data_IF_520814573440
#
_entry.id   IF_520814573440
#
_cell.length_a   1.000
_cell.length_b   1.000
_cell.length_c   1.000
_cell.angle_alpha   90.00
_cell.angle_beta   90.00
_cell.angle_gamma   90.00
#
_symmetry.space_group_name_H-M   'P 1'
#
loop_
_entity.id
_entity.type
_entity.pdbx_description
1 polymer ?
#
# COMPACT_ATOMS: atom_id res chain seq x y z
N UNK A 1 -9.05 13.14 -16.83
CA UNK A 1 -8.64 13.63 -15.31
C UNK A 1 -7.33 12.69 -15.03
N UNK A 2 -6.20 13.04 -14.91
CA UNK A 2 -5.08 12.37 -14.18
C UNK A 2 -4.76 11.95 -13.19
N UNK A 3 -4.79 10.90 -12.64
CA UNK A 3 -4.77 10.48 -11.41
C UNK A 3 -3.28 10.43 -10.76
N UNK A 4 -2.98 11.50 -10.04
CA UNK A 4 -1.73 11.69 -9.65
C UNK A 4 -1.71 10.51 -8.44
N UNK A 5 -0.38 9.56 -9.06
CA UNK A 5 -0.07 8.82 -8.07
C UNK A 5 1.44 9.49 -7.20
N UNK A 6 1.32 8.90 -5.67
CA UNK A 6 2.94 9.74 -5.38
C UNK A 6 3.26 8.02 -4.65
N UNK A 7 4.70 8.10 -4.29
CA UNK A 7 5.22 7.22 -3.19
C UNK A 7 4.38 6.96 -1.73
N UNK A 8 4.24 6.18 -1.09
CA UNK A 8 3.68 6.01 0.61
C UNK A 8 5.06 6.51 1.11
N UNK A 9 5.07 7.15 2.15
CA UNK A 9 6.56 7.64 2.64
C UNK A 9 6.67 6.55 3.66
N UNK A 10 7.95 6.19 3.90
CA UNK A 10 8.50 5.32 4.50
C UNK A 10 8.17 3.65 3.68
N UNK A 11 7.47 3.58 2.49
CA UNK A 11 6.92 2.16 1.90
C UNK A 11 7.61 2.59 0.49
N UNK A 12 8.98 3.42 -0.02
CA UNK A 12 8.83 3.77 -1.23
C UNK A 12 9.81 2.84 -2.39
N UNK A 13 9.19 2.71 -3.26
CA UNK A 13 9.18 1.79 -4.13
C UNK A 13 8.53 0.14 -3.98
N UNK A 14 7.84 0.32 -2.92
CA UNK A 14 6.55 -0.80 -2.47
C UNK A 14 5.04 -0.50 -2.55
N UNK A 15 5.20 1.17 -2.66
CA UNK A 15 3.51 1.01 -2.35
C UNK A 15 3.48 2.67 -3.33
N UNK A 16 2.39 2.95 -4.16
CA UNK A 16 2.26 4.41 -4.37
C UNK A 16 0.42 4.50 -3.97
N UNK A 17 0.25 5.91 -3.72
CA UNK A 17 -1.14 6.42 -3.05
C UNK A 17 -1.41 7.77 -4.51
N UNK A 18 -2.85 6.96 -4.30
CA UNK A 18 -3.47 8.10 -5.27
C UNK A 18 -4.61 8.95 -4.44
N UNK A 19 -4.61 10.51 -4.98
CA UNK A 19 -5.26 11.60 -4.31
C UNK A 19 -6.83 11.19 -3.90
N UNK A 20 -7.56 9.93 -4.48
CA UNK A 20 -8.83 9.62 -4.01
C UNK A 20 -8.34 8.35 -3.02
N UNK A 21 -7.21 8.23 -2.47
CA UNK A 21 -6.87 6.97 -1.07
C UNK A 21 -7.06 5.98 -1.84
N UNK A 22 -6.94 5.72 -2.84
CA UNK A 22 -6.36 3.99 -3.26
C UNK A 22 -5.32 3.79 -3.66
N UNK A 23 -5.00 2.90 -3.02
CA UNK A 23 -3.27 2.12 -3.20
C UNK A 23 -2.95 1.46 -4.16
N UNK A 24 -1.79 1.14 -4.35
CA UNK A 24 -1.24 0.48 -5.67
C UNK A 24 -0.02 -0.01 -5.23
N UNK A 25 0.28 -1.43 -5.57
CA UNK A 25 1.58 -2.18 -5.22
C UNK A 25 2.41 -1.69 -6.39
N UNK A 26 3.50 -1.39 -6.44
CA UNK A 26 4.23 -0.46 -7.53
C UNK A 26 5.03 -2.28 -7.92
N UNK A 27 5.39 -2.05 -9.49
CA UNK A 27 5.94 -3.47 -10.35
C UNK A 27 7.05 -3.79 -9.87
N UNK A 28 7.38 -5.04 -8.94
CA UNK A 28 8.70 -5.41 -8.28
C UNK A 28 9.31 -6.72 -8.95
N UNK A 29 10.56 -6.82 -8.86
CA UNK A 29 10.65 -8.47 -8.61
C UNK A 29 11.03 -8.84 -6.87
N UNK A 30 10.26 -10.00 -6.29
CA UNK A 30 10.64 -10.27 -5.41
C UNK A 30 11.44 -11.43 -5.15
N UNK A 31 12.13 -11.86 -4.60
CA UNK A 31 12.90 -13.12 -3.99
C UNK A 31 11.91 -14.55 -3.36
N UNK A 32 11.75 -15.13 -3.68
CA UNK A 32 10.13 -16.26 -2.91
C UNK A 32 11.51 -17.03 -2.90
N UNK A 33 11.08 -18.19 -1.83
CA UNK A 33 11.02 -19.54 -1.48
C UNK A 33 10.10 -20.51 -1.57
N UNK A 34 9.91 -21.39 -2.32
CA UNK A 34 8.91 -22.70 -2.19
C UNK A 34 8.90 -23.26 -0.75
N UNK A 35 7.74 -24.12 -0.85
CA UNK A 35 7.75 -25.30 -0.01
C UNK A 35 9.18 -26.30 0.41
N UNK A 36 9.62 -26.49 -0.52
CA UNK A 36 11.30 -27.17 -0.52
C UNK A 36 12.52 -26.41 -0.27
N UNK A 37 12.69 -25.68 -0.18
CA UNK A 37 13.43 -24.36 0.06
C UNK A 37 13.94 -23.80 -1.52
N UNK A 38 13.65 -24.02 -2.70
CA UNK A 38 14.50 -23.17 -3.55
C UNK A 38 13.72 -21.64 -4.09
N UNK A 39 15.00 -21.30 -4.03
CA UNK A 39 14.75 -19.80 -4.57
C UNK A 39 14.36 -18.96 -6.17
N UNK A 40 13.34 -19.09 -6.06
CA UNK A 40 13.07 -17.98 -7.07
C UNK A 40 12.25 -16.43 -7.09
N UNK A 41 12.81 -15.63 -8.55
CA UNK A 41 12.18 -14.29 -8.57
C UNK A 41 10.78 -14.24 -9.25
N UNK A 42 10.09 -13.72 -8.04
CA UNK A 42 8.36 -14.03 -8.67
C UNK A 42 8.52 -12.21 -9.04
N UNK A 43 7.82 -11.73 -10.23
CA UNK A 43 7.50 -10.60 -10.91
C UNK A 43 5.84 -9.74 -10.34
N UNK A 44 6.07 -9.32 -8.59
CA UNK A 44 5.06 -8.49 -8.51
C UNK A 44 4.53 -7.71 -9.82
N UNK A 45 3.62 -7.73 -10.47
CA UNK A 45 3.17 -6.44 -11.28
C UNK A 45 2.11 -5.49 -10.23
N UNK A 46 2.41 -4.64 -11.02
CA UNK A 46 1.07 -3.22 -10.74
C UNK A 46 -0.30 -3.60 -10.12
N UNK A 47 -0.65 -3.35 -9.02
CA UNK A 47 -2.33 -3.88 -8.66
C UNK A 47 -3.18 -2.96 -7.81
N UNK A 48 -3.91 -2.53 -7.83
CA UNK A 48 -4.33 -2.29 -6.59
C UNK A 48 -4.91 -2.97 -5.42
N UNK A 49 -4.51 -2.65 -4.17
CA UNK A 49 -4.84 -3.02 -3.14
C UNK A 49 -6.06 -2.96 -2.34
N UNK A 50 -6.82 -3.89 -1.78
CA UNK A 50 -8.13 -3.79 -1.25
C UNK A 50 -7.97 -2.79 0.03
N UNK A 51 -8.85 -1.94 -0.08
CA UNK A 51 -9.04 -1.35 1.43
C UNK A 51 -9.95 -2.56 2.21
N UNK A 52 -9.12 -2.62 3.80
CA UNK A 52 -9.61 -3.48 5.47
C UNK A 52 -10.44 -2.50 6.16
N UNK A 53 -11.51 -2.81 6.09
CA UNK A 53 -12.22 -2.18 7.29
C UNK A 53 -11.93 -2.59 8.51
N UNK A 54 -11.33 -1.92 9.60
CA UNK A 54 -10.81 -2.59 11.09
C UNK A 54 -12.34 -2.40 12.42
N UNK A 55 -12.03 -2.86 12.97
CA UNK A 55 -12.93 -3.41 14.24
C UNK A 55 -13.70 -1.83 14.46
N UNK A 56 -13.35 -0.79 14.69
CA UNK A 56 -14.12 0.59 14.64
C UNK A 56 -14.77 1.51 13.35
N UNK A 57 -14.42 0.52 12.13
CA UNK A 57 -15.32 1.21 10.85
C UNK A 57 -14.35 2.20 10.34
N UNK A 58 -12.74 2.02 10.59
CA UNK A 58 -12.14 2.86 9.62
C UNK A 58 -11.57 2.03 8.44
N UNK A 59 -11.55 2.84 7.22
CA UNK A 59 -10.71 1.97 6.20
C UNK A 59 -9.57 2.19 6.47
N UNK A 60 -8.42 0.75 5.89
CA UNK A 60 -6.81 1.06 6.34
C UNK A 60 -6.46 0.09 5.13
N UNK A 61 -5.04 0.23 4.63
CA UNK A 61 -4.26 -0.91 3.92
C UNK A 61 -3.40 -1.52 4.87
N UNK A 62 -3.51 -2.92 4.70
CA UNK A 62 -2.22 -3.85 5.36
C UNK A 62 -0.72 -3.59 4.48
N UNK A 63 -0.07 -2.92 4.80
CA UNK A 63 1.85 -2.75 4.33
C UNK A 63 2.42 -3.48 4.82
N UNK A 64 2.75 -4.38 4.05
CA UNK A 64 3.79 -5.11 4.17
C UNK A 64 5.51 -4.29 4.05
N UNK A 65 6.39 -4.73 4.85
CA UNK A 65 8.21 -3.92 4.97
C UNK A 65 8.89 -4.88 5.63
N UNK A 66 9.94 -5.18 4.83
CA UNK A 66 11.07 -6.56 6.19
C UNK A 66 10.19 -7.19 7.34
N UNK A 67 9.39 -7.90 6.04
CA UNK A 67 8.80 -9.25 6.52
C UNK A 67 7.49 -8.97 7.83
N UNK A 68 7.28 -7.64 8.24
CA UNK A 68 6.66 -6.99 8.97
C UNK A 68 5.23 -6.30 8.07
N UNK A 69 3.95 -6.62 8.56
CA UNK A 69 2.32 -6.08 8.36
C UNK A 69 2.29 -5.09 9.55
N UNK A 70 2.00 -3.94 9.19
CA UNK A 70 1.47 -2.69 9.49
C UNK A 70 -0.13 -2.30 8.70
N UNK A 71 -1.05 -1.95 9.78
CA UNK A 71 -2.38 -1.55 8.97
C UNK A 71 -1.76 0.01 9.24
N UNK A 72 -2.49 0.43 7.78
CA UNK A 72 -2.20 2.10 8.19
C UNK A 72 -3.69 2.57 7.56
N UNK A 73 -4.40 3.90 8.24
CA UNK A 73 -5.23 4.56 8.09
C UNK A 73 -5.14 4.65 6.74
N UNK A 74 -6.05 5.09 5.66
CA UNK A 74 -6.26 5.81 4.55
C UNK A 74 -6.03 7.48 4.81
N UNK A 75 -6.96 7.87 5.82
CA UNK A 75 -6.78 9.23 6.12
C UNK A 75 -5.68 9.29 6.26
N UNK A 76 -4.48 8.90 7.51
CA UNK A 76 -3.14 8.73 7.96
C UNK A 76 -1.83 9.04 6.75
N UNK A 77 -2.46 8.57 5.71
CA UNK A 77 -1.63 8.14 4.37
C UNK A 77 -1.86 9.07 3.68
N UNK A 78 -3.17 9.31 3.15
CA UNK A 78 -3.43 10.64 2.14
C UNK A 78 -2.56 11.86 3.20
N UNK A 79 -2.65 12.01 4.66
CA UNK A 79 -2.06 13.30 5.12
C UNK A 79 -0.57 13.36 5.25
N UNK A 80 -0.01 11.85 5.34
CA UNK A 80 1.36 12.29 4.91
C UNK A 80 2.21 12.23 3.62
N UNK A 81 1.18 11.51 2.66
CA UNK A 81 1.54 11.71 1.11
C UNK A 81 1.71 13.09 0.55
N UNK A 82 0.31 13.12 0.97
CA UNK A 82 -0.09 14.76 0.06
C UNK A 82 -0.31 15.68 1.18
N UNK A 83 0.17 16.04 2.41
CA UNK A 83 -0.47 16.95 3.04
C UNK A 83 -1.73 17.66 3.25
N UNK A 84 -3.02 16.73 2.73
CA UNK A 84 -4.38 17.14 2.85
C UNK A 84 -5.34 16.42 3.67
N UNK A 85 -5.44 16.92 5.11
CA UNK A 85 -6.59 16.70 6.16
C UNK A 85 -7.93 15.96 5.38
N UNK A 86 -7.94 15.32 4.72
CA UNK A 86 -8.79 14.30 4.34
C UNK A 86 -9.98 13.73 5.14
N UNK A 87 -10.73 14.61 6.07
CA UNK A 87 -11.46 14.30 6.87
C UNK A 87 -12.40 13.25 7.18
N UNK A 88 -12.17 12.40 7.59
CA UNK A 88 -13.10 10.44 7.71
C UNK A 88 -14.02 10.78 6.49
N UNK A 89 -14.16 10.09 5.27
CA UNK A 89 -15.69 9.93 4.59
C UNK A 89 -16.09 9.07 5.65
N UNK A 90 -17.12 9.30 6.75
CA UNK A 90 -17.87 8.50 6.68
C UNK A 90 -18.85 7.77 6.02
#
# INVERSE_FOLDING_TARGET
METEFRPVPGYEGLYELSRDGRLFAVERKILQVDTVGRKFFKTIKRHEKAATVNGRGYRGFNLHKNNKQTCRLISTLLRETFGENIGSVT
#
